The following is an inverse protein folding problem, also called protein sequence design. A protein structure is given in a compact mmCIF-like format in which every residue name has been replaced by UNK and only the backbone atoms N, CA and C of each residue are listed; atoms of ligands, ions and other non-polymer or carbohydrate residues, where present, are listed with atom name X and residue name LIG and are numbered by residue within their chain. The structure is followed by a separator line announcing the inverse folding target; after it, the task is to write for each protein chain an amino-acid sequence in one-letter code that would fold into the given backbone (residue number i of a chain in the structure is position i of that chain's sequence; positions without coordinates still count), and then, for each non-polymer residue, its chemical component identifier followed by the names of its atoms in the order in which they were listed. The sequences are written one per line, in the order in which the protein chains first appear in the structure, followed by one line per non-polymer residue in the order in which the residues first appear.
data_IF_822133646117
#
_entry.id   IF_822133646117
#
_cell.length_a   1.000
_cell.length_b   1.000
_cell.length_c   1.000
_cell.angle_alpha   90.00
_cell.angle_beta   90.00
_cell.angle_gamma   90.00
#
_symmetry.space_group_name_H-M   'P 1'
#
loop_
_entity.id
_entity.type
_entity.pdbx_description
1 polymer ?
#
# COMPACT_ATOMS: atom_id res chain seq x y z
N UNK A 1 27.74 5.03 -12.45
CA UNK A 1 26.54 5.71 -13.09
C UNK A 1 25.45 4.89 -12.96
N UNK A 2 24.74 4.71 -11.92
CA UNK A 2 23.23 4.46 -11.93
C UNK A 2 22.58 5.78 -12.55
N UNK A 3 21.74 6.22 -13.42
CA UNK A 3 21.31 7.05 -13.95
C UNK A 3 20.52 8.03 -12.44
N UNK A 4 20.97 9.13 -12.55
CA UNK A 4 20.77 10.04 -11.28
C UNK A 4 19.23 10.35 -11.45
N UNK A 5 18.16 10.35 -12.85
CA UNK A 5 17.10 10.20 -12.56
C UNK A 5 16.12 8.77 -12.03
N UNK A 6 17.18 7.57 -12.29
CA UNK A 6 16.43 6.78 -11.71
C UNK A 6 16.69 6.11 -10.01
N UNK A 7 17.90 6.78 -9.50
CA UNK A 7 18.15 6.84 -8.30
C UNK A 7 17.31 7.47 -7.09
N UNK A 8 17.22 9.20 -7.63
CA UNK A 8 15.68 10.06 -7.19
C UNK A 8 14.66 9.61 -7.34
N UNK A 9 13.98 8.65 -8.55
CA UNK A 9 13.03 8.13 -8.46
C UNK A 9 12.72 7.00 -7.45
N UNK A 10 13.91 6.19 -7.27
CA UNK A 10 13.40 5.00 -6.49
C UNK A 10 13.54 5.61 -4.34
N UNK A 11 14.56 6.68 -4.23
CA UNK A 11 14.22 7.32 -3.29
C UNK A 11 13.18 7.52 -2.99
N UNK A 12 12.51 8.14 -3.45
CA UNK A 12 11.30 9.05 -3.59
C UNK A 12 10.28 7.77 -2.78
N UNK A 13 10.47 6.46 -3.23
CA UNK A 13 9.16 5.49 -3.06
C UNK A 13 9.96 5.03 -1.65
N UNK A 14 11.51 5.27 -1.18
CA UNK A 14 11.24 4.71 0.24
C UNK A 14 10.55 5.58 1.15
N UNK A 15 10.12 6.76 0.64
CA UNK A 15 9.83 7.56 2.21
C UNK A 15 8.54 7.07 2.41
N UNK A 16 7.49 6.84 1.31
CA UNK A 16 6.46 6.02 2.12
C UNK A 16 6.97 5.05 2.73
N UNK A 17 7.49 4.17 2.53
CA UNK A 17 8.11 2.59 3.15
C UNK A 17 8.52 3.38 4.43
N UNK A 18 9.40 4.18 4.84
CA UNK A 18 9.70 4.44 6.00
C UNK A 18 8.51 4.91 7.07
N UNK A 19 7.92 5.95 6.45
CA UNK A 19 6.64 6.52 7.56
C UNK A 19 5.69 5.41 7.63
N UNK A 20 5.20 4.08 6.47
CA UNK A 20 4.65 3.24 7.52
C UNK A 20 5.67 2.35 7.83
N UNK A 21 7.01 2.25 8.19
CA UNK A 21 7.89 1.52 9.28
C UNK A 21 7.46 2.44 10.55
N UNK A 22 7.73 3.90 10.70
CA UNK A 22 7.44 4.14 11.76
C UNK A 22 6.11 4.22 12.68
N UNK A 23 4.99 3.78 11.70
CA UNK A 23 3.47 3.66 12.32
C UNK A 23 3.13 2.31 12.99
N UNK A 24 3.78 1.21 12.34
CA UNK A 24 3.78 -0.28 12.38
C UNK A 24 4.84 -0.19 13.59
N UNK A 25 6.04 0.29 14.05
CA UNK A 25 6.95 0.13 15.22
C UNK A 25 5.79 1.06 16.26
N UNK A 26 5.23 2.23 15.90
CA UNK A 26 4.56 2.70 17.10
C UNK A 26 3.21 1.58 17.47
N UNK A 27 2.97 0.75 16.82
CA UNK A 27 1.73 -0.33 17.08
C UNK A 27 1.68 -0.95 17.17
N UNK A 28 3.03 -1.63 16.92
CA UNK A 28 3.62 -3.05 17.30
C UNK A 28 2.86 -4.23 16.20
N UNK A 29 2.75 -3.41 14.84
CA UNK A 29 2.26 -4.31 13.64
C UNK A 29 4.07 -4.85 13.44
N UNK A 30 3.78 -5.87 12.58
CA UNK A 30 5.13 -6.14 11.82
C UNK A 30 4.78 -5.35 10.19
N UNK A 31 6.36 -5.05 9.35
CA UNK A 31 5.92 -4.12 8.51
C UNK A 31 6.85 -5.10 7.27
N UNK A 32 6.79 -5.36 6.11
CA UNK A 32 6.99 -6.09 5.35
C UNK A 32 7.26 -4.95 3.84
N UNK A 33 8.25 -4.41 3.60
CA UNK A 33 9.11 -3.90 2.50
C UNK A 33 8.98 -5.26 1.33
N UNK A 34 8.30 -5.13 0.04
CA UNK A 34 8.65 -6.36 -0.43
C UNK A 34 8.98 -5.78 -2.32
N UNK A 35 9.94 -5.65 -2.18
CA UNK A 35 10.61 -5.81 -3.98
C UNK A 35 10.34 -7.38 -4.78
N UNK A 36 9.50 -7.05 -5.64
CA UNK A 36 9.50 -8.24 -6.61
C UNK A 36 9.88 -8.23 -7.79
N UNK A 37 10.77 -9.66 -8.37
CA UNK A 37 11.25 -9.33 -9.31
C UNK A 37 9.99 -8.84 -10.44
N UNK A 38 10.40 -7.97 -11.61
CA UNK A 38 9.16 -7.93 -12.29
C UNK A 38 9.97 -8.20 -14.02
N UNK A 39 10.86 -8.46 -14.00
CA UNK A 39 11.75 -8.56 -14.95
C UNK A 39 11.30 -9.90 -15.76
N UNK A 40 10.86 -10.00 -16.89
CA UNK A 40 9.98 -11.54 -17.41
C UNK A 40 8.56 -11.79 -16.75
N UNK A 41 8.16 -10.70 -16.50
CA UNK A 41 6.63 -10.91 -16.11
C UNK A 41 5.75 -10.93 -17.40
N UNK A 42 4.83 -11.81 -17.41
CA UNK A 42 4.21 -11.16 -18.85
C UNK A 42 3.12 -10.24 -18.95
N UNK A 43 3.11 -9.72 -17.20
CA UNK A 43 1.93 -8.53 -17.34
C UNK A 43 2.34 -7.58 -16.84
N UNK A 44 1.49 -6.34 -16.40
CA UNK A 44 2.08 -5.01 -16.32
C UNK A 44 2.67 -5.48 -14.12
N UNK A 45 3.83 -5.04 -13.81
CA UNK A 45 4.05 -4.54 -12.62
C UNK A 45 3.30 -5.05 -10.99
N UNK A 46 2.40 -3.84 -11.82
CA UNK A 46 1.01 -3.99 -10.90
C UNK A 46 -0.16 -4.83 -10.41
N UNK A 47 0.59 -5.93 -11.01
CA UNK A 47 -0.20 -7.54 -11.05
C UNK A 47 0.61 -8.01 -10.14
N UNK A 48 1.57 -7.68 -9.87
CA UNK A 48 2.59 -8.47 -8.88
C UNK A 48 2.30 -8.42 -7.18
N UNK A 49 1.23 -7.11 -6.66
CA UNK A 49 1.25 -6.96 -5.36
C UNK A 49 -0.15 -8.41 -5.11
N UNK A 50 -0.73 -9.31 -6.22
CA UNK A 50 -1.27 -10.14 -5.97
C UNK A 50 -0.25 -11.44 -5.43
N UNK A 51 0.90 -11.26 -6.09
CA UNK A 51 1.55 -12.55 -5.80
C UNK A 51 2.33 -12.17 -4.09
N UNK A 52 2.68 -11.30 -4.08
CA UNK A 52 3.02 -10.37 -2.85
C UNK A 52 2.12 -10.70 -1.65
N UNK A 53 1.13 -10.46 -1.69
CA UNK A 53 -0.80 -10.80 -0.88
C UNK A 53 -0.12 -12.02 -0.71
N UNK A 54 -0.42 -12.97 -1.48
CA UNK A 54 -0.69 -14.62 -1.33
C UNK A 54 0.21 -14.91 -0.71
N UNK A 55 2.29 -14.65 -0.92
CA UNK A 55 3.07 -14.90 -0.24
C UNK A 55 3.34 -15.02 1.19
N UNK A 56 3.03 -13.66 1.42
CA UNK A 56 2.62 -12.93 2.84
C UNK A 56 1.48 -13.48 3.55
N UNK A 57 0.15 -13.24 3.40
CA UNK A 57 -1.04 -13.62 3.93
C UNK A 57 -0.99 -15.10 5.09
N UNK A 58 -0.46 -15.96 5.15
CA UNK A 58 -0.57 -17.40 5.15
C UNK A 58 0.21 -17.21 6.90
N UNK A 59 1.23 -16.28 7.00
CA UNK A 59 2.08 -15.92 7.95
C UNK A 59 1.19 -15.05 8.91
N UNK A 60 -0.11 -14.23 8.81
CA UNK A 60 -0.63 -13.34 9.70
C UNK A 60 -1.84 -13.53 9.55
N UNK A 61 -2.63 -13.14 10.15
CA UNK A 61 -4.01 -13.23 10.45
C UNK A 61 -5.29 -12.20 9.59
N UNK A 62 -4.10 -10.85 9.42
CA UNK A 62 -4.86 -9.81 8.86
C UNK A 62 -3.29 -9.20 7.60
N UNK A 63 -3.73 -8.76 6.60
CA UNK A 63 -2.70 -8.13 6.09
C UNK A 63 -3.26 -6.52 5.38
N UNK A 64 -2.79 -5.47 5.85
CA UNK A 64 -2.70 -4.37 5.36
C UNK A 64 -1.68 -3.96 4.16
N UNK A 65 -2.18 -3.91 2.47
CA UNK A 65 -1.54 -3.74 1.79
C UNK A 65 -1.55 -2.14 1.13
N UNK A 66 -0.77 -1.43 0.92
CA UNK A 66 -0.28 -0.77 0.46
C UNK A 66 0.62 -0.42 -0.24
N UNK A 67 0.09 0.71 -1.45
CA UNK A 67 0.79 1.10 -2.91
C UNK A 67 1.76 1.90 -2.03
N UNK A 68 3.15 1.95 -3.47
CA UNK A 68 4.29 2.85 -2.56
C UNK A 68 4.03 4.16 -2.62
N UNK A 69 3.20 4.51 -3.33
CA UNK A 69 2.57 5.73 -3.03
C UNK A 69 0.85 6.16 -2.05
N UNK A 70 1.07 5.11 -1.24
CA UNK A 70 0.59 5.25 -0.17
C UNK A 70 0.50 5.23 1.27
N UNK A 71 0.50 5.80 2.07
CA UNK A 71 1.29 6.10 3.63
C UNK A 71 0.00 6.61 4.63
N UNK A 72 0.45 5.85 5.75
CA UNK A 72 -0.68 6.62 6.91
C UNK A 72 -0.24 7.81 6.98
N UNK A 73 -1.51 8.34 7.29
CA UNK A 73 -1.28 9.90 8.02
C UNK A 73 -0.93 10.57 9.38
N UNK A 74 -0.35 11.41 9.29
CA UNK A 74 0.77 11.79 10.31
C UNK A 74 0.12 13.20 11.08
N UNK A 75 0.07 13.42 12.14
CA UNK A 75 -0.09 12.88 13.41
C UNK A 75 -0.59 11.22 13.62
N UNK A 76 -0.35 10.32 14.05
CA UNK A 76 -0.98 8.92 13.40
C UNK A 76 -2.06 8.71 14.34
N UNK A 77 -3.75 8.64 13.60
CA UNK A 77 -4.31 8.51 14.17
C UNK A 77 -4.43 6.92 15.01
N UNK A 78 -4.53 6.66 16.56
CA UNK A 78 -3.95 5.32 17.15
C UNK A 78 -5.47 4.33 16.56
N UNK A 79 -5.00 3.12 16.13
CA UNK A 79 -5.24 1.90 15.94
C UNK A 79 -6.18 2.40 14.11
N UNK A 80 -5.41 2.48 13.72
CA UNK A 80 -6.00 2.64 12.35
C UNK A 80 -6.53 1.48 11.55
N UNK A 81 -4.91 0.24 11.41
CA UNK A 81 -5.05 -1.32 11.20
C UNK A 81 -6.94 -1.39 11.39
N UNK A 82 -7.02 -1.53 13.04
CA UNK A 82 -7.90 -2.15 13.62
C UNK A 82 -9.20 -1.81 13.22
N UNK A 83 -9.03 0.23 13.16
CA UNK A 83 -10.12 0.89 12.70
C UNK A 83 -10.94 -0.37 11.22
N UNK A 84 -9.88 -0.10 9.91
CA UNK A 84 -10.44 -0.85 8.74
C UNK A 84 -10.48 -2.04 8.70
N UNK A 85 -10.22 -3.32 9.71
CA UNK A 85 -10.70 -4.28 9.93
C UNK A 85 -12.16 -4.23 10.47
N UNK A 86 -12.15 -3.36 11.69
CA UNK A 86 -13.93 -3.38 11.97
C UNK A 86 -14.51 -2.70 11.01
N UNK A 87 -14.40 -1.41 10.37
CA UNK A 87 -15.21 -0.70 9.40
C UNK A 87 -15.67 -1.82 8.20
N UNK A 88 -14.52 -2.49 7.82
CA UNK A 88 -14.52 -3.80 6.67
C UNK A 88 -15.53 -5.12 7.08
N UNK A 89 -15.02 -5.32 8.51
CA UNK A 89 -16.50 -6.23 8.87
C UNK A 89 -15.43 -7.53 8.66
N UNK A 90 -13.64 -7.38 8.33
CA UNK A 90 -13.03 -8.43 8.30
C UNK A 90 -13.19 -9.68 9.39
N UNK A 91 -13.40 -8.65 10.82
CA UNK A 91 -13.88 -9.92 11.87
C UNK A 91 -15.24 -10.32 12.06
N UNK A 92 -16.04 -9.99 11.45
CA UNK A 92 -17.16 -11.12 11.29
C UNK A 92 -16.96 -11.97 10.05
N UNK A 93 -16.45 -11.91 9.17
CA UNK A 93 -15.84 -12.96 7.69
C UNK A 93 -15.71 -12.38 6.60
N UNK A 94 -15.81 -11.41 6.62
CA UNK A 94 -15.88 -10.36 5.48
C UNK A 94 -13.89 -10.93 5.28
N UNK A 95 -13.87 -10.81 3.83
CA UNK A 95 -11.99 -11.45 3.06
C UNK A 95 -11.38 -10.42 3.09
N UNK A 96 -12.06 -9.25 3.07
CA UNK A 96 -11.15 -8.11 2.42
C UNK A 96 -12.06 -6.87 2.38
N UNK A 97 -11.10 -5.94 2.81
CA UNK A 97 -11.73 -4.54 3.04
C UNK A 97 -11.04 -3.70 1.48
N UNK A 98 -11.70 -2.74 0.70
CA UNK A 98 -10.50 -1.54 0.03
C UNK A 98 -11.41 -0.73 -0.36
N UNK A 99 -11.39 0.57 -0.96
CA UNK A 99 -12.14 1.43 -1.08
C UNK A 99 -12.79 1.55 -2.66
N UNK A 100 -14.14 1.69 -3.27
CA UNK A 100 -14.15 1.90 -4.31
C UNK A 100 -13.37 3.43 -5.04
N UNK A 101 -12.73 3.09 -6.14
CA UNK A 101 -12.41 5.20 -6.73
C UNK A 101 -13.57 4.80 -7.38
N UNK A 102 -13.32 6.31 -8.19
CA UNK A 102 -12.39 7.60 -8.13
C UNK A 102 -13.41 8.59 -8.78
N UNK A 103 -12.68 9.96 -8.27
CA UNK A 103 -13.48 10.91 -9.20
C UNK A 103 -13.24 11.26 -11.03
N UNK A 104 -11.82 10.48 -11.43
CA UNK A 104 -11.83 10.58 -12.34
C UNK A 104 -12.61 8.93 -13.57
N UNK A 105 -12.95 7.94 -12.67
CA UNK A 105 -13.25 7.24 -12.90
C UNK A 105 -14.43 6.04 -12.19
N UNK A 106 -15.56 6.37 -11.96
CA UNK A 106 -16.13 6.33 -10.82
C UNK A 106 -17.09 4.69 -10.37
N UNK A 107 -16.65 4.04 -11.35
CA UNK A 107 -16.94 2.82 -11.42
C UNK A 107 -15.47 1.81 -10.57
N UNK A 108 -14.38 2.17 -10.85
CA UNK A 108 -13.23 1.00 -11.00
C UNK A 108 -12.82 1.11 -9.23
N UNK A 109 -12.70 0.22 -8.33
CA UNK A 109 -12.18 -0.25 -6.85
C UNK A 109 -10.74 0.32 -6.93
N UNK A 110 -10.48 1.16 -5.90
CA UNK A 110 -8.83 1.51 -5.53
C UNK A 110 -8.32 0.70 -5.14
N UNK A 111 -7.39 -0.20 -5.72
CA UNK A 111 -6.57 -1.65 -4.99
C UNK A 111 -5.70 -1.19 -4.78
N UNK A 112 -5.12 0.15 -4.11
CA UNK A 112 -3.39 0.75 -3.97
C UNK A 112 -4.01 0.74 -2.41
N UNK A 113 -4.80 0.79 -1.68
CA UNK A 113 -5.30 0.21 -0.30
C UNK A 113 -6.27 -0.50 -0.29
N UNK A 114 -5.78 -1.91 0.65
CA UNK A 114 -6.40 -3.32 1.13
C UNK A 114 -6.36 -3.61 2.49
N UNK A 115 -7.52 -3.96 2.61
CA UNK A 115 -7.14 -5.30 3.91
C UNK A 115 -7.14 -6.52 3.91
N UNK A 116 -6.62 -7.63 3.88
CA UNK A 116 -7.12 -9.15 3.67
C UNK A 116 -7.08 -9.78 4.89
N UNK A 117 -7.71 -10.58 5.21
CA UNK A 117 -7.85 -11.34 5.71
C UNK A 117 -7.56 -12.89 5.57
N UNK A 118 -6.72 -13.79 6.19
CA UNK A 118 -6.41 -15.01 6.12
C UNK A 118 -7.39 -15.99 6.03
N UNK A 119 -7.71 -16.47 4.86
CA UNK A 119 -8.90 -17.41 4.67
C UNK A 119 -8.79 -18.22 3.49
N UNK A 120 -9.00 -19.59 3.70
CA UNK A 120 -9.04 -20.67 2.39
C UNK A 120 -9.89 -19.59 1.04
N UNK A 121 -10.68 -18.65 1.11
CA UNK A 121 -11.63 -18.15 0.27
C UNK A 121 -10.47 -16.92 0.20
N UNK A 122 -10.14 -16.38 0.80
CA UNK A 122 -8.90 -14.76 0.35
C UNK A 122 -7.68 -15.83 -0.64
N UNK A 123 -7.24 -16.54 -0.03
CA UNK A 123 -6.05 -17.15 -0.99
C UNK A 123 -6.88 -17.82 -2.57
N UNK A 124 -8.03 -18.06 -2.36
CA UNK A 124 -8.69 -18.37 -3.66
C UNK A 124 -8.92 -17.18 -4.71
N UNK A 125 -9.53 -16.42 -3.98
CA UNK A 125 -9.74 -15.11 -4.02
C UNK A 125 -8.73 -14.53 -5.15
N UNK A 126 -7.83 -14.42 -4.41
CA UNK A 126 -5.90 -14.00 -4.73
C UNK A 126 -5.76 -14.65 -6.02
N UNK A 127 -5.93 -16.03 -6.05
CA UNK A 127 -5.89 -16.93 -7.06
C UNK A 127 -6.41 -16.35 -8.45
N UNK A 128 -7.63 -16.57 -8.37
CA UNK A 128 -8.97 -16.39 -9.04
C UNK A 128 -8.85 -14.73 -10.03
N UNK A 129 -8.27 -13.69 -9.19
CA UNK A 129 -7.86 -12.36 -9.66
C UNK A 129 -6.71 -12.64 -10.29
N UNK A 130 -5.73 -13.25 -10.13
CA UNK A 130 -4.61 -13.40 -11.07
C UNK A 130 -4.82 -13.85 -12.38
N UNK A 131 -5.81 -14.80 -12.34
CA UNK A 131 -5.93 -15.65 -13.68
C UNK A 131 -7.06 -15.22 -14.67
N UNK A 132 -8.04 -14.14 -13.81
CA UNK A 132 -9.01 -13.38 -14.41
C UNK A 132 -9.24 -12.97 -15.87
N UNK A 133 -8.31 -12.60 -15.89
CA UNK A 133 -8.24 -11.94 -17.45
C UNK A 133 -7.49 -12.85 -18.64
N UNK A 134 -7.05 -13.92 -17.94
CA UNK A 134 -6.90 -14.87 -19.16
C UNK A 134 -8.16 -15.73 -19.35
N UNK A 135 -9.40 -16.26 -18.22
CA UNK A 135 -10.28 -16.60 -18.59
C UNK A 135 -11.19 -15.37 -19.37
N UNK A 136 -11.20 -14.27 -18.81
CA UNK A 136 -12.30 -13.36 -20.20
C UNK A 136 -11.44 -12.46 -20.90
N UNK A 137 -11.56 -12.93 -22.07
CA UNK A 137 -10.64 -12.98 -22.96
C UNK A 137 -10.96 -11.06 -23.21
N UNK A 138 -12.11 -10.40 -23.20
CA UNK A 138 -12.89 -9.04 -23.00
C UNK A 138 -11.58 -8.13 -22.43
N UNK A 139 -10.98 -8.24 -21.33
CA UNK A 139 -10.48 -8.23 -20.32
C UNK A 139 -9.04 -7.95 -20.48
N UNK A 140 -8.65 -8.78 -21.67
CA UNK A 140 -7.33 -9.24 -21.87
C UNK A 140 -6.31 -7.89 -21.78
N UNK A 141 -6.98 -6.43 -22.56
CA UNK A 141 -6.15 -5.53 -22.53
C UNK A 141 -5.27 -5.21 -21.14
N UNK A 142 -6.42 -5.70 -19.91
CA UNK A 142 -5.99 -4.23 -18.76
C UNK A 142 -4.71 -5.82 -18.27
N UNK A 143 -4.18 -6.72 -18.90
CA UNK A 143 -2.63 -7.32 -18.87
C UNK A 143 -1.81 -5.90 -18.85
N UNK A 144 -1.72 -4.99 -19.84
CA UNK A 144 -0.70 -3.71 -19.92
C UNK A 144 -1.42 -2.27 -19.63
N UNK A 145 -2.75 -2.36 -20.06
CA UNK A 145 -3.24 -1.08 -20.14
C UNK A 145 -3.65 -1.07 -18.46
N UNK A 146 -3.75 0.13 -18.27
CA UNK A 146 -4.70 1.13 -17.64
C UNK A 146 -5.84 0.68 -17.23
N UNK A 147 -6.81 0.34 -16.07
CA UNK A 147 -6.48 -0.24 -14.61
C UNK A 147 -5.79 -1.24 -13.97
N UNK A 148 -5.36 -1.85 -15.46
CA UNK A 148 -4.38 -3.65 -14.77
C UNK A 148 -5.21 -4.30 -14.15
N UNK A 149 -4.71 -4.77 -12.54
CA UNK A 149 -5.04 -5.56 -11.81
C UNK A 149 -6.56 -5.04 -11.07
N UNK A 150 -7.02 -3.56 -11.34
CA UNK A 150 -7.95 -2.59 -10.37
C UNK A 150 -9.00 -3.29 -11.26
N UNK A 151 -9.14 -3.19 -12.59
CA UNK A 151 -9.90 -3.13 -13.76
C UNK A 151 -10.68 -4.91 -13.44
N UNK A 152 -9.69 -5.78 -13.31
CA UNK A 152 -10.30 -6.95 -13.74
C UNK A 152 -10.59 -7.19 -12.06
N UNK A 153 -10.35 -6.67 -10.93
CA UNK A 153 -11.14 -6.52 -9.59
C UNK A 153 -12.31 -6.31 -10.12
N UNK A 154 -12.73 -5.37 -10.40
CA UNK A 154 -13.80 -4.80 -10.80
C UNK A 154 -15.15 -4.83 -11.37
N UNK A 155 -14.37 -5.85 -12.09
CA UNK A 155 -15.60 -5.88 -13.51
C UNK A 155 -15.59 -8.10 -13.23
N UNK A 156 -14.27 -8.56 -12.82
CA UNK A 156 -14.21 -9.87 -12.76
C UNK A 156 -15.09 -10.62 -11.48
N UNK A 157 -13.07 -10.19 -10.23
CA UNK A 157 -13.28 -10.60 -9.27
C UNK A 157 -14.79 -10.12 -7.60
N UNK A 158 -14.75 -8.78 -8.31
CA UNK A 158 -15.38 -8.22 -6.88
C UNK A 158 -17.35 -8.53 -7.28
N UNK A 159 -17.63 -9.17 -8.62
CA UNK A 159 -19.42 -9.43 -8.63
C UNK A 159 -19.01 -10.99 -8.40
N UNK A 160 -18.10 -11.75 -8.72
CA UNK A 160 -17.98 -13.21 -8.13
C UNK A 160 -18.16 -13.23 -6.12
N UNK A 161 -17.60 -12.14 -5.57
CA UNK A 161 -17.08 -12.15 -4.00
C UNK A 161 -17.55 -11.20 -3.45
N UNK A 162 -18.47 -10.42 -4.39
CA UNK A 162 -19.36 -8.71 -3.56
C UNK A 162 -19.97 -9.29 -1.69
N UNK A 163 -20.80 -10.70 -1.68
CA UNK A 163 -20.72 -10.84 -0.11
C UNK A 163 -19.56 -11.19 0.75
N UNK A 164 -18.50 -11.05 0.27
CA UNK A 164 -17.26 -11.72 1.14
C UNK A 164 -16.18 -10.21 1.02
N UNK A 165 -16.83 -9.70 0.00
CA UNK A 165 -15.89 -7.92 0.00
C UNK A 165 -16.55 -6.56 0.86
N UNK A 166 -15.93 -6.07 1.65
CA UNK A 166 -16.11 -4.92 1.85
C UNK A 166 -15.92 -3.33 0.85
N UNK A 167 -16.50 -2.69 0.78
CA UNK A 167 -16.50 -1.38 0.01
C UNK A 167 -16.17 -0.27 0.85
N UNK A 168 -15.41 0.68 1.23
CA UNK A 168 -14.96 1.49 2.54
C UNK A 168 -14.92 2.96 1.49
N UNK A 169 -15.00 4.21 2.52
CA UNK A 169 -14.73 5.42 1.94
C UNK A 169 -13.93 5.70 1.25
N UNK A 170 -13.53 6.28 0.02
CA UNK A 170 -12.53 6.71 -0.25
C UNK A 170 -11.62 7.80 0.72
N UNK A 171 -12.56 9.05 0.40
CA UNK A 171 -12.05 10.02 1.75
C UNK A 171 -11.45 9.39 2.97
N UNK A 172 -11.51 8.83 3.59
CA UNK A 172 -11.02 7.99 4.67
C UNK A 172 -9.51 7.42 4.53
N UNK A 173 -9.72 6.42 3.85
CA UNK A 173 -8.93 5.10 3.85
C UNK A 173 -7.72 5.19 2.56
N UNK A 174 -8.28 6.52 1.48
CA UNK A 174 -7.87 5.89 -0.04
C UNK A 174 -7.82 6.88 -1.16
N UNK A 175 -7.42 8.00 -0.29
CA UNK A 175 -7.78 9.44 -1.05
C UNK A 175 -6.12 10.15 -1.00
N UNK A 176 -5.47 11.23 -2.33
CA UNK A 176 -4.64 12.56 -1.83
C UNK A 176 -5.04 13.02 -0.50
N UNK A 177 -6.11 13.70 -0.04
CA UNK A 177 -6.49 13.79 1.31
C UNK A 177 -6.90 13.17 2.50
N UNK A 178 -6.40 11.74 2.32
CA UNK A 178 -7.46 10.57 3.09
C UNK A 178 -7.14 10.54 4.40
N UNK A 179 -8.37 10.78 5.00
CA UNK A 179 -8.14 10.60 6.29
C UNK A 179 -6.87 10.41 7.51
N UNK A 180 -6.92 8.63 7.07
CA UNK A 180 -6.12 7.99 7.88
C UNK A 180 -4.94 7.24 7.13
N UNK A 181 -5.44 7.15 6.11
CA UNK A 181 -4.10 6.86 4.90
C UNK A 181 -4.53 7.77 4.14
N UNK A 182 -3.04 8.34 3.38
CA UNK A 182 -3.10 8.79 2.02
C UNK A 182 -2.43 8.37 1.25
N UNK A 183 -3.29 8.34 -0.32
CA UNK A 183 -2.51 7.54 -1.46
C UNK A 183 -2.46 8.77 -2.37
N UNK A 184 -1.21 8.69 -2.77
CA UNK A 184 -0.68 9.90 -3.32
C UNK A 184 -0.73 9.75 -5.31
N UNK A 185 -1.91 9.61 -5.99
CA UNK A 185 -1.54 9.11 -7.62
C UNK A 185 -1.79 10.20 -7.90
N UNK A 186 -1.59 10.19 -9.13
CA UNK A 186 -1.38 11.09 -10.39
C UNK A 186 -2.15 12.16 -11.00
N UNK A 187 -2.36 12.84 -9.77
CA UNK A 187 -3.20 14.60 -9.87
C UNK A 187 -1.81 15.60 -9.74
N UNK A 188 -0.59 15.24 -8.84
CA UNK A 188 -0.46 15.76 -8.06
C UNK A 188 1.91 15.65 -9.62
N UNK A 189 2.67 17.19 -9.63
CA UNK A 189 3.17 17.35 -10.13
C UNK A 189 4.93 16.03 -8.87
N UNK A 190 5.44 15.76 -9.87
CA UNK A 190 6.83 14.85 -9.16
C UNK A 190 7.48 15.63 -7.70
N UNK A 191 7.54 17.06 -8.10
CA UNK A 191 8.15 17.86 -6.65
C UNK A 191 6.87 18.11 -6.13
N UNK A 192 5.72 18.10 -5.80
CA UNK A 192 4.85 18.10 -4.89
C UNK A 192 4.37 17.22 -3.93
N UNK A 193 4.58 16.02 -4.73
CA UNK A 193 4.60 14.33 -3.99
C UNK A 193 5.95 14.13 -3.18
N UNK A 194 7.29 14.36 -4.01
CA UNK A 194 8.63 14.65 -3.16
C UNK A 194 8.27 15.40 -1.99
N UNK A 195 7.56 16.75 -2.39
CA UNK A 195 7.55 17.78 -1.03
C UNK A 195 7.02 17.29 -0.16
N UNK A 196 5.65 16.25 -0.25
CA UNK A 196 4.79 15.33 1.00
C UNK A 196 5.40 14.56 1.08
N UNK A 197 6.18 13.86 0.56
CA UNK A 197 6.65 12.59 1.21
C UNK A 197 8.01 13.08 2.43
N UNK A 198 8.17 13.70 2.02
CA UNK A 198 9.11 14.78 2.92
C UNK A 198 8.95 15.23 4.43
N UNK A 199 7.89 16.14 4.11
CA UNK A 199 7.18 16.57 4.88
C UNK A 199 6.77 15.29 6.33
N UNK A 200 6.13 14.48 5.78
CA UNK A 200 5.53 12.76 6.26
C UNK A 200 6.73 12.46 6.38
N UNK A 201 7.86 12.14 6.48
CA UNK A 201 9.07 11.44 6.92
C UNK A 201 9.37 12.31 8.01
N UNK A 202 9.36 13.33 8.04
CA UNK A 202 10.20 14.50 8.72
C UNK A 202 9.38 14.43 10.14
N UNK A 203 8.08 14.52 9.98
CA UNK A 203 7.21 14.52 11.02
C UNK A 203 6.90 13.05 11.84
N UNK A 204 7.04 11.89 11.09
CA UNK A 204 6.91 10.60 11.70
C UNK A 204 8.30 10.30 12.24
N UNK A 205 9.42 11.11 11.71
CA UNK A 205 10.65 10.63 13.06
C UNK A 205 10.61 11.42 13.92
N UNK A 206 10.72 12.74 13.98
CA UNK A 206 9.85 13.29 15.59
C UNK A 206 8.99 12.62 16.57
N UNK A 207 7.81 12.08 15.64
CA UNK A 207 7.07 11.39 16.73
C UNK A 207 7.91 10.06 17.22
N UNK A 208 8.48 9.58 16.41
CA UNK A 208 9.49 8.02 16.78
C UNK A 208 10.33 8.91 18.19
N UNK A 209 11.18 9.71 17.55
CA UNK A 209 11.76 10.27 18.79
C UNK A 209 11.42 10.87 20.25
N UNK A 210 9.99 11.25 20.29
CA UNK A 210 9.56 12.01 20.82
C UNK A 210 9.25 10.98 21.82
N UNK A 211 9.12 9.08 21.10
CA UNK A 211 8.17 8.21 21.28
C UNK A 211 9.00 7.54 22.28
N UNK A 212 10.46 7.34 21.71
CA UNK A 212 11.74 6.57 22.07
C UNK A 212 11.89 6.66 23.71
N UNK A 213 11.94 8.12 23.84
CA UNK A 213 11.87 8.89 25.43
C UNK A 213 11.00 8.02 26.43
N UNK A 214 10.25 7.33 25.79
CA UNK A 214 8.94 6.74 26.52
C UNK A 214 8.95 4.99 26.74
N UNK A 215 9.38 4.37 25.85
CA UNK A 215 9.53 2.83 25.87
C UNK A 215 10.69 2.25 24.82
N UNK A 216 10.60 1.10 25.34
CA UNK A 216 11.71 -0.25 24.74
C UNK A 216 12.54 0.30 23.33
N UNK A 217 13.97 -0.50 23.63
CA UNK A 217 15.12 -0.23 22.01
C UNK A 217 15.18 -1.28 20.64
N UNK A 218 14.13 -2.27 20.71
CA UNK A 218 14.26 -3.04 19.93
C UNK A 218 13.60 -2.09 18.53
N UNK A 219 12.80 -1.86 18.26
CA UNK A 219 12.06 -1.40 17.05
C UNK A 219 12.56 0.00 16.59
N UNK A 220 13.43 0.27 17.04
CA UNK A 220 14.56 1.32 16.16
C UNK A 220 15.04 1.23 15.27
N UNK A 221 15.93 -0.26 15.79
CA UNK A 221 16.98 -0.46 14.87
C UNK A 221 16.28 -0.72 13.61
N UNK A 222 15.22 -1.37 12.91
CA UNK A 222 15.05 -1.30 11.26
C UNK A 222 14.48 -0.08 11.19
N UNK A 223 13.98 1.31 11.94
CA UNK A 223 14.37 2.36 11.14
C UNK A 223 15.45 2.68 11.21
N UNK A 224 16.37 2.41 11.89
CA UNK A 224 17.56 3.28 11.70
C UNK A 224 18.21 2.93 9.98
N UNK A 225 17.91 1.28 10.12
CA UNK A 225 18.67 1.20 8.62
C UNK A 225 17.96 2.08 7.44
N UNK A 226 16.28 2.29 7.52
CA UNK A 226 15.52 3.21 6.31
C UNK A 226 15.81 4.48 6.83
N UNK A 227 16.42 4.98 7.67
CA UNK A 227 16.11 6.56 8.50
C UNK A 227 17.80 6.43 7.44
N UNK A 228 19.06 6.00 7.82
CA UNK A 228 20.44 5.99 7.40
C UNK A 228 20.80 5.89 5.43
N UNK A 229 19.45 5.09 5.21
CA UNK A 229 19.37 5.33 3.68
C UNK A 229 18.49 6.18 2.99
N UNK A 230 17.52 6.58 4.13
CA UNK A 230 16.67 7.91 3.15
C UNK A 230 17.88 9.08 3.24
N UNK A 231 18.89 9.66 4.98
CA UNK A 231 19.85 10.22 5.04
C UNK A 231 20.64 10.51 3.72
N UNK A 232 21.19 9.52 3.71
CA UNK A 232 22.30 9.22 2.17
C UNK A 232 21.31 9.82 0.77
N UNK A 233 20.44 9.57 1.02
CA UNK A 233 19.31 9.90 -0.56
C UNK A 233 19.79 11.14 -0.46
N UNK A 234 19.01 12.25 0.68
CA UNK A 234 18.68 13.21 1.16
C UNK A 234 20.54 14.46 1.29
N UNK A 235 21.69 13.54 1.65
CA UNK A 235 22.48 14.67 1.49
C UNK A 235 23.36 14.23 -0.09
N UNK A 236 22.87 13.11 -0.62
CA UNK A 236 23.05 13.37 -2.06
C UNK A 236 22.10 14.47 -2.71
N UNK A 237 21.15 15.09 -2.59
CA UNK A 237 20.58 16.31 -2.86
C UNK A 237 21.49 17.72 -2.36
N UNK A 238 22.19 18.00 -1.56
CA UNK A 238 22.77 19.19 -1.42
C UNK A 238 24.07 19.17 -1.76
N UNK A 239 24.83 18.74 -2.58
CA UNK A 239 25.50 18.79 -3.64
C UNK A 239 25.08 18.81 -5.14
#
# INVERSE_FOLDING_TARGET
MFEEAGSRRYAMWLLPALINLVHAVQHGYDFAHMQMPFKHVSRHPAWLKLVAMRMILPRYEYVLYLDSDAFFRQPGTPQVVEKMILEGQLSRGKIMALTKEDVSYPDIANTGVLTLRNSEETLKMLHDWWYSIVQHKQYMMYKRAWSFEQAAFTWIVYPAYNESVSLLTLEDWNSPEGKHIRHIWSVLSEDEREQIFLDAAALSLRHLEESSHRTQAEPIAAAAELVDLVDEVLAHKLH
#
